data_IF_764392861074
#
_entry.id   IF_764392861074
#
_cell.length_a   1.000
_cell.length_b   1.000
_cell.length_c   1.000
_cell.angle_alpha   90.00
_cell.angle_beta   90.00
_cell.angle_gamma   90.00
#
_symmetry.space_group_name_H-M   'P 1'
#
loop_
_entity.id
_entity.type
_entity.pdbx_description
1 polymer ?
#
# COMPACT_ATOMS: atom_id res chain seq x y z
N UNK A 1 -51.19 22.00 -41.46
CA UNK A 1 -50.14 22.99 -41.24
C UNK A 1 -48.63 22.90 -41.01
N UNK A 2 -47.56 22.31 -41.73
CA UNK A 2 -47.55 22.52 -43.11
C UNK A 2 -46.16 22.04 -43.17
N UNK A 3 -45.17 20.88 -44.15
CA UNK A 3 -44.24 20.64 -44.25
C UNK A 3 -43.36 21.84 -45.07
N UNK A 4 -42.38 21.91 -44.67
CA UNK A 4 -41.08 22.73 -45.74
C UNK A 4 -39.67 21.93 -45.04
N UNK A 5 -39.25 20.96 -46.03
CA UNK A 5 -37.89 20.61 -46.11
C UNK A 5 -36.82 21.73 -46.83
N UNK A 6 -35.58 21.56 -46.67
CA UNK A 6 -34.68 21.98 -47.71
C UNK A 6 -33.23 21.56 -47.32
N UNK A 7 -33.07 20.08 -48.45
CA UNK A 7 -32.33 19.67 -48.64
C UNK A 7 -31.12 20.40 -49.60
N UNK A 8 -29.87 20.48 -49.44
CA UNK A 8 -28.66 20.01 -50.40
C UNK A 8 -27.31 20.39 -49.80
N UNK A 9 -26.54 19.62 -50.01
CA UNK A 9 -26.28 18.56 -51.41
C UNK A 9 -24.42 18.19 -51.37
N UNK A 10 -24.02 17.19 -51.69
CA UNK A 10 -22.71 16.96 -52.26
C UNK A 10 -21.49 17.43 -51.82
N UNK A 11 -20.67 16.53 -51.83
CA UNK A 11 -20.28 15.46 -52.31
C UNK A 11 -19.04 14.63 -51.91
N UNK A 12 -19.09 13.19 -52.06
CA UNK A 12 -17.77 12.20 -51.79
C UNK A 12 -17.07 12.18 -52.83
N UNK A 13 -15.68 11.73 -52.45
CA UNK A 13 -15.08 11.27 -53.58
C UNK A 13 -14.07 9.95 -53.01
N UNK A 14 -14.38 8.63 -53.34
CA UNK A 14 -13.63 7.50 -53.59
C UNK A 14 -12.89 6.94 -54.12
N UNK A 15 -11.60 6.16 -53.43
CA UNK A 15 -10.92 5.13 -54.65
C UNK A 15 -9.36 5.23 -54.76
N UNK A 16 -8.14 4.92 -55.40
CA UNK A 16 -8.03 3.62 -55.75
C UNK A 16 -6.78 2.53 -54.96
N UNK A 17 -6.91 1.88 -54.85
CA UNK A 17 -6.18 0.66 -55.42
C UNK A 17 -4.41 0.56 -55.43
N UNK A 18 -3.88 -0.53 -55.43
CA UNK A 18 -3.95 -1.60 -55.40
C UNK A 18 -2.50 -2.63 -54.11
N UNK A 19 -3.06 -3.73 -53.72
CA UNK A 19 -2.41 -4.86 -53.91
C UNK A 19 -0.74 -5.17 -54.16
N UNK A 20 -0.26 -5.71 -53.07
CA UNK A 20 0.58 -6.98 -53.26
C UNK A 20 0.69 -8.03 -52.19
N UNK A 21 0.42 -9.72 -52.68
CA UNK A 21 0.85 -10.29 -52.51
C UNK A 21 1.98 -11.01 -51.76
N UNK A 22 1.22 -12.29 -50.57
CA UNK A 22 1.99 -13.64 -50.31
C UNK A 22 3.09 -13.64 -49.93
N UNK A 23 3.05 -13.99 -48.24
CA UNK A 23 4.37 -15.55 -48.57
C UNK A 23 3.71 -16.24 -47.11
N UNK A 24 3.99 -17.58 -47.30
CA UNK A 24 3.61 -18.76 -45.81
C UNK A 24 4.93 -18.89 -45.51
N UNK A 25 5.36 -19.23 -44.16
CA UNK A 25 6.06 -20.20 -42.91
C UNK A 25 7.62 -20.90 -43.91
N UNK A 26 8.16 -22.01 -43.12
CA UNK A 26 8.17 -22.14 -41.74
C UNK A 26 9.86 -21.84 -40.99
N UNK A 27 9.73 -22.76 -39.72
CA UNK A 27 10.76 -23.75 -38.72
C UNK A 27 11.72 -23.94 -39.63
N UNK A 28 12.82 -23.53 -38.41
CA UNK A 28 13.65 -24.37 -37.99
C UNK A 28 14.59 -24.24 -36.64
N UNK A 29 14.69 -25.42 -35.74
CA UNK A 29 15.18 -25.63 -34.56
C UNK A 29 16.92 -25.16 -34.43
N UNK A 30 17.75 -25.04 -33.60
CA UNK A 30 18.81 -24.64 -33.19
C UNK A 30 18.79 -25.33 -31.27
N UNK A 31 19.84 -26.63 -31.48
CA UNK A 31 19.93 -27.37 -29.59
C UNK A 31 20.98 -26.26 -29.17
N UNK A 32 20.97 -26.42 -28.13
CA UNK A 32 21.95 -26.42 -26.49
C UNK A 32 23.11 -26.50 -27.31
N UNK A 33 24.44 -26.19 -26.23
CA UNK A 33 24.55 -26.79 -25.30
C UNK A 33 24.91 -26.19 -23.69
N UNK A 34 24.87 -27.32 -22.78
CA UNK A 34 25.70 -27.11 -21.70
C UNK A 34 25.94 -26.14 -20.29
N UNK A 35 25.39 -25.89 -19.15
CA UNK A 35 26.01 -26.26 -18.25
C UNK A 35 26.39 -24.93 -17.23
N UNK A 36 25.72 -24.62 -16.56
CA UNK A 36 26.59 -24.08 -14.93
C UNK A 36 25.87 -24.63 -13.96
N UNK A 37 26.07 -25.51 -13.36
CA UNK A 37 25.47 -25.42 -11.95
C UNK A 37 25.85 -24.62 -10.84
N UNK A 38 24.94 -23.88 -10.27
CA UNK A 38 25.29 -23.25 -8.84
C UNK A 38 23.69 -23.57 -8.04
N UNK A 39 23.92 -24.23 -6.71
CA UNK A 39 23.72 -24.98 -5.87
C UNK A 39 23.74 -23.43 -5.16
N UNK A 40 22.63 -23.20 -5.05
CA UNK A 40 22.55 -22.52 -3.21
C UNK A 40 21.44 -21.80 -2.63
N UNK A 41 20.90 -23.44 -2.01
CA UNK A 41 19.39 -22.95 -1.18
C UNK A 41 19.60 -22.12 -0.10
N UNK A 42 19.22 -20.78 -0.20
CA UNK A 42 19.24 -19.83 0.99
C UNK A 42 18.10 -20.35 1.85
N UNK A 43 18.20 -21.17 2.94
CA UNK A 43 17.11 -21.52 4.06
C UNK A 43 16.17 -20.57 4.60
N UNK A 44 15.29 -20.68 4.20
CA UNK A 44 13.78 -20.18 5.19
C UNK A 44 14.07 -20.09 6.06
N UNK A 45 14.02 -19.99 7.23
CA UNK A 45 13.76 -19.60 8.51
C UNK A 45 12.56 -19.76 9.02
N UNK A 46 11.81 -20.77 9.44
CA UNK A 46 10.19 -20.97 10.15
C UNK A 46 10.16 -20.01 11.46
N UNK A 47 9.77 -19.13 11.21
CA UNK A 47 9.39 -18.36 12.77
C UNK A 47 8.78 -19.24 13.28
N UNK A 48 9.52 -19.67 14.92
CA UNK A 48 9.18 -20.74 15.45
C UNK A 48 8.88 -19.45 16.63
N UNK A 49 7.45 -19.88 17.63
CA UNK A 49 7.21 -19.37 18.61
C UNK A 49 7.59 -19.96 19.80
N UNK A 50 8.29 -19.32 20.69
CA UNK A 50 8.49 -19.70 22.01
C UNK A 50 7.64 -19.64 23.10
N UNK A 51 6.73 -20.19 23.42
CA UNK A 51 6.13 -20.56 24.84
C UNK A 51 7.05 -20.21 26.09
N UNK A 52 7.30 -19.46 26.67
CA UNK A 52 7.73 -19.17 28.15
C UNK A 52 6.53 -19.16 29.04
N UNK A 53 6.43 -20.43 29.69
CA UNK A 53 5.61 -19.99 31.15
C UNK A 53 6.75 -19.44 32.37
N UNK A 54 6.63 -18.94 33.31
CA UNK A 54 7.15 -18.56 34.47
C UNK A 54 6.56 -19.45 35.58
N UNK A 55 6.91 -20.54 36.18
CA UNK A 55 7.03 -20.47 37.65
C UNK A 55 8.22 -20.06 38.37
N UNK A 56 8.08 -19.64 39.59
CA UNK A 56 8.81 -19.58 40.95
C UNK A 56 9.78 -18.47 41.17
N UNK A 57 9.26 -17.77 42.23
CA UNK A 57 10.50 -17.23 43.10
C UNK A 57 11.17 -17.67 43.53
N UNK A 58 12.30 -16.60 44.16
CA UNK A 58 12.51 -16.47 45.16
C UNK A 58 13.72 -14.85 44.70
N UNK A 59 13.72 -14.34 45.91
CA UNK A 59 14.06 -13.98 47.55
C UNK A 59 15.01 -12.86 47.56
N UNK A 60 14.32 -11.54 48.68
CA UNK A 60 15.44 -10.97 48.73
C UNK A 60 16.40 -10.86 49.43
N UNK A 61 17.82 -10.53 48.86
CA UNK A 61 18.90 -10.21 49.62
C UNK A 61 19.03 -8.77 49.44
N UNK A 62 19.26 -7.75 50.48
CA UNK A 62 19.80 -6.33 50.83
C UNK A 62 21.81 -7.13 51.15
N UNK A 63 22.46 -6.30 50.50
CA UNK A 63 23.66 -6.47 50.54
C UNK A 63 24.50 -4.88 50.23
N UNK A 64 24.70 -3.59 51.07
CA UNK A 64 24.96 -2.38 51.02
C UNK A 64 26.89 -2.75 51.07
N UNK A 65 27.40 -2.36 50.31
CA UNK A 65 28.79 -1.74 50.75
C UNK A 65 29.24 -0.48 49.78
N UNK A 66 30.09 0.15 50.31
CA UNK A 66 30.43 1.74 49.92
C UNK A 66 31.31 1.80 48.65
N UNK A 67 31.82 3.44 48.25
CA UNK A 67 32.39 4.32 47.47
C UNK A 67 33.88 3.34 46.63
N UNK A 68 34.09 3.25 45.61
CA UNK A 68 35.75 4.31 45.85
C UNK A 68 35.54 4.53 44.05
N UNK A 69 35.52 5.55 43.39
CA UNK A 69 36.20 5.95 42.18
C UNK A 69 37.73 5.67 41.56
N UNK A 70 37.55 5.33 40.37
CA UNK A 70 38.46 5.45 39.60
C UNK A 70 37.36 5.56 38.46
N UNK A 71 38.73 7.08 37.68
CA UNK A 71 38.01 7.05 36.18
C UNK A 71 38.75 6.32 35.32
N UNK A 72 38.26 5.74 34.16
CA UNK A 72 38.93 5.69 32.92
C UNK A 72 38.42 6.21 31.99
N UNK A 73 38.19 6.97 31.10
CA UNK A 73 37.78 7.06 29.90
C UNK A 73 37.56 6.27 28.70
N UNK A 74 36.61 6.14 28.35
CA UNK A 74 36.16 5.60 26.65
C UNK A 74 34.98 6.10 26.29
N UNK A 75 34.61 7.56 26.24
CA UNK A 75 33.37 8.01 25.46
C UNK A 75 33.41 8.14 24.30
N UNK A 76 32.36 6.75 23.82
CA UNK A 76 31.65 6.64 22.74
C UNK A 76 30.33 6.89 23.17
N UNK A 77 30.20 8.54 22.73
CA UNK A 77 28.85 8.79 22.90
C UNK A 77 27.89 8.43 21.80
N UNK A 78 27.11 7.86 22.54
CA UNK A 78 25.50 7.17 22.00
C UNK A 78 24.52 8.64 21.77
N UNK A 79 24.67 8.90 20.93
CA UNK A 79 23.80 10.53 20.08
C UNK A 79 22.73 10.12 21.20
N UNK A 80 22.30 10.74 22.40
CA UNK A 80 20.98 10.72 22.56
C UNK A 80 20.22 12.39 22.15
N UNK A 81 19.89 11.88 20.66
CA UNK A 81 19.15 12.82 20.26
C UNK A 81 17.67 12.55 20.69
N UNK A 82 17.35 13.41 22.06
CA UNK A 82 16.37 13.15 22.86
C UNK A 82 16.08 14.23 22.91
N UNK A 83 15.51 15.47 21.43
CA UNK A 83 14.93 16.87 21.81
C UNK A 83 13.71 16.70 21.15
N UNK A 84 12.09 16.74 21.99
CA UNK A 84 11.15 17.02 21.34
C UNK A 84 10.31 15.23 21.06
N UNK A 85 10.84 14.22 22.15
CA UNK A 85 10.48 12.94 21.61
C UNK A 85 9.04 12.71 21.38
N UNK A 86 8.37 13.31 19.66
CA UNK A 86 7.43 12.51 19.18
C UNK A 86 7.72 11.06 19.12
N UNK A 87 7.19 10.04 19.00
CA UNK A 87 7.01 8.56 19.32
C UNK A 87 6.48 8.64 17.56
N UNK A 88 7.54 7.96 16.82
CA UNK A 88 7.27 7.03 15.50
C UNK A 88 6.43 6.23 15.83
N UNK A 89 4.98 6.27 14.90
CA UNK A 89 4.48 5.46 14.50
C UNK A 89 4.49 4.03 13.60
N UNK A 90 4.34 2.88 14.24
CA UNK A 90 4.47 1.71 13.68
C UNK A 90 3.70 1.09 12.75
N UNK A 91 4.19 0.82 11.47
CA UNK A 91 3.12 0.48 10.07
C UNK A 91 3.18 -0.42 9.71
N UNK A 92 2.19 -1.16 9.38
CA UNK A 92 2.42 -2.31 8.52
C UNK A 92 1.83 -2.20 7.28
N UNK A 93 2.48 -2.45 6.12
CA UNK A 93 1.60 -2.23 5.18
C UNK A 93 1.46 -3.22 4.65
N UNK A 94 0.59 -3.19 3.79
CA UNK A 94 -0.12 -4.76 3.10
C UNK A 94 -0.22 -4.43 1.35
N UNK A 95 0.56 -5.45 0.63
CA UNK A 95 0.50 -5.60 -1.19
C UNK A 95 0.56 -6.40 -1.57
N UNK A 96 -0.19 -6.28 -2.62
CA UNK A 96 -0.47 -7.43 -3.65
C UNK A 96 0.78 -7.67 -4.67
N UNK A 97 0.98 -6.54 -4.87
CA UNK A 97 1.78 -6.27 -6.05
C UNK A 97 3.25 -5.47 -5.96
N UNK A 98 3.48 -4.84 -7.35
CA UNK A 98 4.69 -4.03 -7.18
C UNK A 98 5.47 -3.11 -6.14
N UNK A 99 4.32 -2.78 -5.51
CA UNK A 99 4.96 -2.02 -4.38
C UNK A 99 4.66 -0.68 -4.50
N UNK A 100 5.00 -0.07 -5.22
CA UNK A 100 5.45 1.49 -5.66
C UNK A 100 4.99 2.58 -4.49
N UNK A 101 3.70 2.34 -3.99
CA UNK A 101 3.11 3.26 -2.97
C UNK A 101 3.56 2.74 -1.97
N UNK A 102 4.22 1.48 -1.60
CA UNK A 102 4.62 1.26 -0.43
C UNK A 102 6.19 2.17 -0.50
N UNK A 103 6.88 1.70 -1.42
CA UNK A 103 8.05 2.55 -1.22
C UNK A 103 8.20 4.25 -1.34
N UNK A 104 6.82 4.84 -2.09
CA UNK A 104 6.88 6.26 -1.86
C UNK A 104 6.91 6.24 -0.19
N UNK A 105 5.96 5.95 0.51
CA UNK A 105 5.84 5.87 2.09
C UNK A 105 6.97 5.15 2.56
N UNK A 106 7.87 4.31 2.50
CA UNK A 106 8.97 4.22 3.06
C UNK A 106 9.95 5.25 2.88
N UNK A 107 10.31 5.32 1.68
CA UNK A 107 10.86 6.50 1.08
C UNK A 107 10.99 8.01 1.85
N UNK A 108 9.64 8.57 2.23
CA UNK A 108 9.19 9.30 2.93
C UNK A 108 9.10 9.51 4.76
N UNK A 109 9.41 8.25 4.80
CA UNK A 109 9.34 8.00 6.15
C UNK A 109 11.39 8.02 6.47
N UNK A 110 11.83 7.16 5.15
CA UNK A 110 13.38 7.93 5.78
C UNK A 110 13.59 9.34 5.70
N UNK A 111 13.60 9.79 4.91
CA UNK A 111 13.32 11.55 4.55
C UNK A 111 12.37 12.30 6.00
N UNK A 112 12.05 11.45 7.09
CA UNK A 112 11.57 12.43 7.96
C UNK A 112 10.06 13.04 7.43
N UNK A 113 9.71 13.14 6.82
CA UNK A 113 8.49 13.32 6.10
C UNK A 113 7.14 13.20 6.42
N UNK A 114 7.48 11.46 6.87
CA UNK A 114 6.45 10.80 7.67
C UNK A 114 7.22 10.71 9.03
N UNK A 115 6.12 10.74 10.16
CA UNK A 115 7.09 10.05 11.60
C UNK A 115 6.09 8.86 11.79
N UNK A 116 6.52 7.95 11.27
CA UNK A 116 6.36 6.90 11.26
C UNK A 116 6.62 5.76 10.70
N UNK A 117 6.96 4.42 11.10
CA UNK A 117 8.02 3.64 10.11
C UNK A 117 7.37 2.03 9.64
N UNK A 118 7.55 1.62 8.87
CA UNK A 118 7.09 0.38 8.13
C UNK A 118 7.93 -0.80 8.64
N UNK A 119 7.34 -1.25 10.21
CA UNK A 119 7.86 -2.31 10.62
C UNK A 119 7.47 -3.89 10.07
N UNK A 120 6.83 -3.79 9.43
CA UNK A 120 5.77 -5.14 8.65
C UNK A 120 5.57 -4.86 7.50
N UNK A 121 5.42 -5.72 6.47
CA UNK A 121 4.85 -6.07 5.13
C UNK A 121 4.28 -7.33 5.18
N UNK A 122 2.86 -7.09 4.53
CA UNK A 122 1.91 -8.33 4.71
C UNK A 122 1.87 -8.47 3.19
N UNK A 123 1.38 -9.64 2.42
CA UNK A 123 1.07 -10.11 1.37
C UNK A 123 0.71 -11.53 1.37
N UNK A 124 0.26 -11.09 0.25
CA UNK A 124 -0.95 -12.59 0.05
C UNK A 124 0.47 -13.49 -1.34
N UNK A 125 1.40 -12.84 -1.81
CA UNK A 125 2.01 -13.38 -2.88
C UNK A 125 3.64 -13.00 -1.91
N UNK A 126 3.98 -14.54 -1.98
CA UNK A 126 5.55 -14.28 -1.51
C UNK A 126 6.77 -13.85 -2.42
N UNK A 127 6.34 -13.53 -3.78
CA UNK A 127 7.05 -13.54 -4.67
C UNK A 127 6.81 -11.87 -5.27
N UNK A 128 5.83 -10.97 -4.91
CA UNK A 128 5.52 -9.44 -5.48
C UNK A 128 6.67 -8.85 -5.37
N UNK A 129 6.74 -7.68 -6.18
CA UNK A 129 7.80 -6.86 -6.10
C UNK A 129 7.75 -5.81 -4.86
N UNK A 130 6.67 -6.06 -4.23
CA UNK A 130 6.66 -4.83 -2.76
C UNK A 130 7.52 -5.95 -1.86
N UNK A 131 7.48 -6.97 -1.69
CA UNK A 131 7.74 -8.59 -0.81
C UNK A 131 9.75 -8.31 -0.94
N UNK A 132 9.53 -8.49 -2.10
CA UNK A 132 11.35 -8.18 -2.69
C UNK A 132 11.85 -7.40 -2.12
N UNK A 133 11.57 -5.77 -2.41
CA UNK A 133 11.49 -4.38 -2.09
C UNK A 133 11.92 -4.65 -0.29
N UNK A 134 10.67 -4.99 0.48
CA UNK A 134 10.83 -5.12 1.87
C UNK A 134 12.17 -5.60 2.16
N UNK A 135 12.64 -6.74 1.92
CA UNK A 135 12.95 -7.80 2.10
C UNK A 135 14.42 -7.63 1.91
N UNK A 136 14.50 -6.47 0.50
CA UNK A 136 16.27 -5.64 0.42
C UNK A 136 16.14 -4.68 1.26
N UNK A 137 14.92 -3.89 1.84
CA UNK A 137 15.57 -3.02 3.14
C UNK A 137 15.18 -3.71 4.53
N UNK A 138 15.47 -4.67 4.22
CA UNK A 138 15.39 -5.51 6.10
C UNK A 138 14.29 -5.30 6.74
N UNK A 139 12.73 -5.17 6.03
CA UNK A 139 11.16 -5.38 6.57
C UNK A 139 11.02 -6.45 6.88
N UNK A 140 10.35 -7.56 7.49
CA UNK A 140 10.06 -8.43 7.85
C UNK A 140 8.54 -8.70 6.77
N UNK A 141 8.77 -9.92 6.41
CA UNK A 141 7.52 -10.32 5.42
C UNK A 141 6.48 -10.97 6.27
N UNK A 142 5.56 -11.20 6.40
CA UNK A 142 4.35 -12.00 6.46
C UNK A 142 3.37 -12.07 5.22
N UNK A 143 3.52 -13.67 5.28
CA UNK A 143 1.81 -14.17 4.19
C UNK A 143 1.18 -14.16 4.89
N UNK A 144 -0.24 -13.52 4.29
CA UNK A 144 -1.76 -13.59 4.65
C UNK A 144 -2.19 -12.97 3.13
N UNK A 145 -3.74 -13.98 3.26
CA UNK A 145 -4.38 -15.12 3.76
C UNK A 145 -3.54 -16.45 3.64
N UNK A 146 -3.79 -17.45 4.96
CA UNK A 146 -3.75 -18.66 4.26
C UNK A 146 -4.25 -19.15 3.24
N UNK A 147 -4.10 -19.93 2.10
CA UNK A 147 -4.51 -20.13 0.82
C UNK A 147 -3.93 -21.39 0.34
N UNK A 148 -5.12 -22.08 -1.09
CA UNK A 148 -4.13 -23.65 -1.10
C UNK A 148 -2.52 -23.14 -1.72
N UNK A 149 -2.73 -21.87 -2.38
CA UNK A 149 -1.20 -21.52 -3.40
C UNK A 149 -0.55 -20.98 -2.05
N UNK A 150 -0.55 -20.02 -0.75
CA UNK A 150 0.13 -19.77 -0.07
C UNK A 150 -0.29 -20.69 1.49
N UNK A 151 0.27 -21.67 1.77
CA UNK A 151 -0.55 -22.67 3.05
C UNK A 151 0.68 -22.26 3.73
N UNK A 152 1.44 -21.66 4.07
CA UNK A 152 2.28 -20.74 5.01
C UNK A 152 1.81 -19.69 5.13
N UNK A 153 0.73 -19.32 4.69
CA UNK A 153 0.05 -17.53 5.11
C UNK A 153 -1.04 -18.16 6.62
N UNK A 154 -0.75 -17.07 7.39
CA UNK A 154 -1.54 -16.58 8.86
C UNK A 154 -2.81 -17.18 7.75
N UNK A 155 -3.80 -17.11 9.63
CA UNK A 155 -5.10 -16.98 9.66
C UNK A 155 -5.33 -15.38 10.61
N UNK A 156 -6.31 -15.11 9.73
CA UNK A 156 -6.49 -13.64 10.46
C UNK A 156 -6.71 -13.56 12.00
N UNK A 157 -6.73 -14.56 12.66
CA UNK A 157 -6.41 -14.30 14.14
C UNK A 157 -4.74 -14.63 14.61
N UNK A 158 -4.20 -15.01 14.01
CA UNK A 158 -2.92 -15.02 13.94
C UNK A 158 -2.15 -14.06 13.16
N UNK A 159 -2.62 -13.12 12.40
CA UNK A 159 -2.37 -11.96 11.93
C UNK A 159 -2.32 -10.69 12.86
N UNK A 160 -3.79 -10.88 13.54
CA UNK A 160 -3.68 -9.86 14.75
C UNK A 160 -2.61 -9.90 15.79
N UNK A 161 -2.56 -11.41 15.92
CA UNK A 161 -1.57 -11.58 17.22
C UNK A 161 -0.13 -11.53 16.66
N UNK A 162 0.74 -11.44 15.43
CA UNK A 162 1.58 -11.23 14.66
C UNK A 162 1.61 -9.76 15.10
N UNK A 163 0.76 -8.87 14.39
CA UNK A 163 0.65 -7.25 14.65
C UNK A 163 0.62 -6.75 15.54
N UNK A 164 0.82 -7.07 16.36
CA UNK A 164 0.11 -6.82 18.26
C UNK A 164 1.65 -7.09 18.15
N UNK A 165 2.36 -8.05 18.04
CA UNK A 165 3.84 -8.36 18.27
C UNK A 165 4.87 -7.38 17.82
N UNK A 166 4.38 -6.89 16.74
CA UNK A 166 4.86 -5.89 15.87
C UNK A 166 4.92 -4.27 16.40
N UNK A 167 3.72 -4.53 17.57
CA UNK A 167 3.03 -2.99 17.86
C UNK A 167 2.56 -2.09 17.20
N UNK A 168 2.23 -2.43 15.80
CA UNK A 168 1.55 -1.80 14.70
C UNK A 168 0.49 -0.77 15.28
N UNK A 169 0.60 -0.03 15.10
CA UNK A 169 -0.32 1.66 15.36
C UNK A 169 -1.84 1.67 14.08
N UNK A 170 -1.18 1.42 12.91
CA UNK A 170 -1.57 1.67 11.50
C UNK A 170 -1.46 1.50 10.57
N UNK A 171 -2.27 0.64 10.33
CA UNK A 171 -2.17 -0.35 8.92
C UNK A 171 -2.52 -0.16 7.64
N UNK A 172 -1.82 -0.25 6.50
CA UNK A 172 -2.12 0.86 5.16
C UNK A 172 -1.84 0.10 4.11
N UNK A 173 -2.98 -0.57 3.52
CA UNK A 173 -3.27 -1.09 2.35
C UNK A 173 -2.77 -0.35 0.66
N UNK A 174 -1.70 -0.82 0.51
CA UNK A 174 -0.98 0.01 -0.51
C UNK A 174 -0.90 -1.10 -1.94
N UNK A 175 -1.84 -1.18 -2.18
CA UNK A 175 -2.55 -2.12 -3.69
C UNK A 175 -2.67 -3.64 -3.05
N UNK A 176 -3.23 -3.78 -1.43
CA UNK A 176 -3.50 -5.24 -0.94
C UNK A 176 -4.97 -5.55 -1.67
N UNK A 177 -5.20 -6.49 -2.02
CA UNK A 177 -6.28 -7.29 -3.34
C UNK A 177 -7.31 -8.31 -2.83
N UNK A 178 -6.79 -8.56 -1.29
CA UNK A 178 -8.17 -9.35 -0.59
C UNK A 178 -8.46 -8.65 0.53
N UNK A 179 -9.80 -8.96 0.80
CA UNK A 179 -11.02 -8.29 1.45
C UNK A 179 -10.12 -8.76 2.83
N UNK A 180 -10.09 -7.84 4.04
CA UNK A 180 -9.71 -7.40 5.13
C UNK A 180 -10.97 -8.05 6.05
N UNK A 181 -10.45 -9.26 6.86
CA UNK A 181 -10.96 -9.77 7.85
C UNK A 181 -11.61 -8.87 8.96
N UNK A 182 -12.76 -9.24 9.31
CA UNK A 182 -13.80 -8.37 10.50
C UNK A 182 -12.44 -8.50 11.89
N UNK A 183 -12.06 -9.58 12.09
CA UNK A 183 -11.03 -9.94 13.44
C UNK A 183 -9.89 -8.76 12.97
N UNK A 184 -9.63 -8.37 11.90
CA UNK A 184 -8.78 -7.23 11.94
C UNK A 184 -9.21 -5.62 11.76
N UNK A 185 -10.58 -5.13 11.34
CA UNK A 185 -11.29 -4.21 11.27
C UNK A 185 -11.72 -3.95 12.47
N UNK A 186 -12.07 -5.18 13.71
CA UNK A 186 -12.31 -4.76 15.27
C UNK A 186 -11.02 -4.51 16.12
N UNK A 187 -9.79 -5.11 15.32
CA UNK A 187 -8.46 -5.05 16.38
C UNK A 187 -7.51 -3.92 15.79
N UNK A 188 -8.47 -3.39 15.00
CA UNK A 188 -7.62 -2.29 14.29
C UNK A 188 -8.40 -0.82 13.97
N UNK A 189 -9.35 -0.49 15.00
CA UNK A 189 -10.97 0.59 14.57
C UNK A 189 -10.06 1.55 14.42
N UNK A 190 -10.71 2.04 13.44
CA UNK A 190 -10.30 3.57 12.82
C UNK A 190 -8.78 3.91 12.62
N UNK A 191 -7.92 2.37 12.03
CA UNK A 191 -6.23 2.38 12.11
C UNK A 191 -5.88 1.49 11.07
N UNK A 192 -6.83 1.45 9.86
CA UNK A 192 -6.50 0.72 8.95
C UNK A 192 -7.53 1.75 7.72
N UNK A 193 -5.89 2.11 6.81
CA UNK A 193 -6.54 3.23 5.63
C UNK A 193 -6.37 2.10 4.06
N UNK A 194 -7.27 2.39 2.93
CA UNK A 194 -6.69 2.03 1.58
C UNK A 194 -6.55 2.91 1.12
N UNK A 195 -6.09 3.15 -0.59
CA UNK A 195 -5.98 4.07 -1.43
C UNK A 195 -6.40 3.08 -2.51
N UNK A 196 -7.61 3.29 -3.26
CA UNK A 196 -8.63 3.24 -4.15
C UNK A 196 -8.30 3.79 -5.72
N UNK A 197 -8.22 3.61 -6.51
CA UNK A 197 -7.79 4.63 -7.89
C UNK A 197 -8.69 4.93 -8.58
N UNK A 198 -10.06 5.80 -7.62
CA UNK A 198 -11.07 5.84 -8.30
C UNK A 198 -11.54 6.92 -7.73
N UNK A 199 -12.38 8.26 -7.97
CA UNK A 199 -12.81 9.01 -7.17
C UNK A 199 -14.11 8.18 -6.53
N UNK A 200 -14.23 7.51 -5.27
CA UNK A 200 -15.17 7.05 -4.66
C UNK A 200 -16.56 8.16 -4.75
N UNK A 201 -17.72 6.96 -4.53
CA UNK A 201 -17.82 5.96 -4.74
C UNK A 201 -18.02 5.44 -5.81
N UNK A 202 -17.51 6.16 -7.20
CA UNK A 202 -17.64 5.79 -8.31
C UNK A 202 -16.21 4.82 -8.40
N UNK A 203 -16.45 3.79 -9.62
CA UNK A 203 -16.19 2.68 -9.45
C UNK A 203 -14.82 1.64 -8.55
N UNK A 204 -15.59 1.95 -7.34
CA UNK A 204 -15.45 1.21 -6.12
C UNK A 204 -15.94 -0.12 -5.93
N UNK A 205 -16.11 -0.84 -4.79
CA UNK A 205 -16.25 -1.79 -4.87
C UNK A 205 -15.74 -3.40 -5.44
N UNK A 206 -16.51 -4.59 -5.27
CA UNK A 206 -15.77 -5.98 -5.11
C UNK A 206 -15.20 -5.75 -6.99
N UNK A 207 -14.63 -6.30 -7.26
CA UNK A 207 -13.94 -6.28 -9.20
C UNK A 207 -13.68 -5.24 -9.62
N UNK A 208 -13.35 -3.90 -9.34
CA UNK A 208 -12.65 -2.76 -9.15
C UNK A 208 -11.24 -2.64 -8.78
N UNK A 209 -10.18 -3.14 -9.23
CA UNK A 209 -8.96 -3.45 -8.83
C UNK A 209 -8.11 -3.12 -9.90
N UNK A 210 -6.68 -2.45 -9.77
CA UNK A 210 -5.87 -2.55 -11.18
C UNK A 210 -5.88 -1.50 -12.03
N UNK A 211 -5.74 -2.32 -13.71
CA UNK A 211 -5.74 -1.62 -14.57
C UNK A 211 -8.02 -1.36 -14.86
N UNK A 212 -8.34 -2.70 -14.04
CA UNK A 212 -9.92 -2.62 -14.39
C UNK A 212 -10.14 -1.42 -14.13
N UNK A 213 -10.09 -0.68 -13.20
CA UNK A 213 -10.64 0.79 -12.48
C UNK A 213 -10.54 1.46 -13.70
N UNK A 214 -9.29 1.44 -14.29
CA UNK A 214 -8.93 2.59 -14.96
C UNK A 214 -9.64 2.17 -16.86
N UNK A 215 -9.77 1.14 -16.97
CA UNK A 215 -10.81 0.46 -18.33
C UNK A 215 -11.85 0.98 -18.04
N UNK A 216 -12.81 0.56 -16.75
CA UNK A 216 -14.25 1.11 -16.42
C UNK A 216 -14.19 2.95 -17.11
N UNK A 217 -13.54 3.39 -16.30
CA UNK A 217 -13.30 5.00 -16.48
C UNK A 217 -13.10 5.38 -17.64
N UNK A 218 -12.04 5.03 -18.47
CA UNK A 218 -12.36 5.14 -19.91
C UNK A 218 -13.69 4.91 -20.61
N UNK A 219 -13.82 3.73 -20.29
CA UNK A 219 -15.05 2.89 -21.01
C UNK A 219 -16.55 4.11 -20.67
N UNK A 220 -16.54 4.51 -19.62
CA UNK A 220 -17.93 5.16 -18.56
C UNK A 220 -17.81 6.70 -19.47
N UNK A 221 -16.49 7.33 -20.23
CA UNK A 221 -16.78 9.03 -20.77
C UNK A 221 -16.75 9.61 -19.90
N UNK A 222 -15.90 8.98 -18.08
CA UNK A 222 -16.13 10.20 -16.93
C UNK A 222 -14.69 11.41 -17.62
N UNK A 223 -14.44 12.13 -17.58
CA UNK A 223 -13.77 13.40 -17.56
C UNK A 223 -12.65 13.36 -16.13
N UNK A 224 -13.28 12.75 -15.29
CA UNK A 224 -12.26 13.07 -13.88
C UNK A 224 -11.96 11.53 -13.45
N UNK A 225 -11.04 11.53 -12.92
CA UNK A 225 -10.71 10.17 -12.05
C UNK A 225 -10.04 11.07 -10.81
N UNK A 226 -9.22 9.97 -10.00
CA UNK A 226 -7.78 10.05 -9.00
C UNK A 226 -8.58 9.07 -7.97
N UNK A 227 -7.10 9.19 -7.23
CA UNK A 227 -7.26 8.47 -6.08
C UNK A 227 -7.96 8.55 -5.04
N UNK A 228 -8.77 8.28 -4.39
CA UNK A 228 -9.61 8.12 -3.18
C UNK A 228 -9.05 7.34 -2.10
N UNK A 229 -7.99 8.11 -1.15
CA UNK A 229 -8.21 7.23 0.51
C UNK A 229 -9.30 7.18 1.49
N UNK A 230 -9.22 6.21 2.32
CA UNK A 230 -10.73 5.94 2.79
C UNK A 230 -9.98 5.08 4.20
N UNK A 231 -10.98 5.15 5.32
CA UNK A 231 -10.92 3.93 6.51
C UNK A 231 -11.43 2.63 5.81
N UNK A 232 -10.75 1.82 5.85
CA UNK A 232 -11.56 0.59 6.06
C UNK A 232 -12.38 -0.62 6.10
N UNK A 233 -13.71 -0.94 6.18
CA UNK A 233 -14.41 -1.46 6.77
C UNK A 233 -14.59 -2.96 6.42
N UNK A 234 -16.08 -3.58 6.94
CA UNK A 234 -15.67 -5.11 6.30
C UNK A 234 -16.42 -4.86 4.70
N UNK A 235 -16.51 -3.82 4.10
CA UNK A 235 -17.10 -4.43 2.17
C UNK A 235 -15.81 -3.33 1.84
N UNK A 236 -16.07 -3.89 0.28
CA UNK A 236 -14.10 -3.05 -0.53
C UNK A 236 -15.52 -1.54 -0.73
N UNK A 237 -14.52 -0.59 -0.71
CA UNK A 237 -14.13 0.90 -0.73
C UNK A 237 -15.70 1.55 -0.40
N UNK A 238 -16.04 0.96 1.26
CA UNK A 238 -17.64 1.96 1.03
C UNK A 238 -16.92 2.65 2.64
N UNK A 239 -15.95 2.20 3.06
CA UNK A 239 -16.05 2.98 4.45
C UNK A 239 -15.24 4.91 4.30
N UNK A 240 -15.33 5.25 5.17
CA UNK A 240 -15.16 6.77 5.21
C UNK A 240 -14.23 7.20 4.27
N UNK A 241 -14.53 8.06 3.33
CA UNK A 241 -13.40 8.59 2.66
C UNK A 241 -12.16 9.87 3.53
N UNK A 242 -11.17 10.06 3.71
CA UNK A 242 -10.63 10.62 4.42
C UNK A 242 -9.95 12.03 3.35
N UNK A 243 -9.47 11.69 1.95
CA UNK A 243 -9.31 12.45 1.15
C UNK A 243 -9.16 11.96 -0.22
N UNK A 244 -9.06 12.65 -1.24
CA UNK A 244 -9.43 12.59 -2.82
C UNK A 244 -8.28 13.22 -3.38
N UNK A 245 -7.52 12.94 -4.81
CA UNK A 245 -7.28 13.90 -5.56
C UNK A 245 -8.03 13.93 -6.93
N UNK A 246 -8.06 15.19 -7.57
CA UNK A 246 -8.73 14.78 -9.04
C UNK A 246 -7.89 15.07 -9.84
N UNK A 247 -7.80 13.57 -10.59
CA UNK A 247 -7.16 13.79 -12.46
C UNK A 247 -7.94 13.74 -13.46
N UNK A 248 -8.04 14.98 -14.45
CA UNK A 248 -8.49 15.02 -15.74
C UNK A 248 -8.03 13.58 -16.49
N UNK A 249 -9.20 13.09 -17.36
CA UNK A 249 -9.20 12.41 -18.22
C UNK A 249 -9.21 12.97 -19.48
N UNK A 250 -8.30 12.82 -20.38
CA UNK A 250 -8.25 13.94 -21.65
C UNK A 250 -8.78 12.92 -22.50
N UNK A 251 -9.06 13.39 -23.64
CA UNK A 251 -10.18 12.71 -25.02
C UNK A 251 -9.40 11.36 -25.49
N UNK A 252 -8.27 11.35 -25.34
CA UNK A 252 -7.51 10.20 -26.25
C UNK A 252 -6.80 9.60 -25.00
N UNK A 253 -6.81 9.65 -23.62
CA UNK A 253 -5.92 9.04 -22.69
C UNK A 253 -6.15 7.38 -23.13
N UNK A 254 -5.68 6.67 -23.17
CA UNK A 254 -5.85 5.01 -22.69
C UNK A 254 -5.77 4.87 -21.19
N UNK A 255 -6.20 3.56 -21.13
CA UNK A 255 -6.43 3.18 -19.54
C UNK A 255 -4.71 3.09 -18.79
N UNK A 256 -3.83 2.74 -19.51
CA UNK A 256 -2.89 2.52 -19.18
C UNK A 256 -1.74 4.20 -18.86
N UNK A 257 -2.29 5.14 -20.06
CA UNK A 257 -1.36 6.88 -19.63
C UNK A 257 -2.52 7.47 -18.17
N UNK A 258 -4.24 7.00 -17.98
CA UNK A 258 -4.70 7.30 -17.27
C UNK A 258 -4.19 6.68 -16.07
N UNK A 259 -3.89 5.19 -15.99
CA UNK A 259 -3.34 4.71 -14.35
C UNK A 259 -1.80 5.39 -14.41
N UNK A 260 -1.16 5.65 -15.15
CA UNK A 260 -0.05 6.35 -15.00
C UNK A 260 0.25 7.97 -13.91
N UNK A 261 -0.84 8.45 -14.76
CA UNK A 261 -1.24 9.96 -14.00
C UNK A 261 -2.21 9.85 -12.72
N UNK A 262 -2.94 8.97 -12.20
CA UNK A 262 -3.56 8.56 -11.41
C UNK A 262 -2.24 7.77 -10.07
N UNK A 263 -1.57 6.94 -10.97
CA UNK A 263 -0.38 6.36 -9.95
C UNK A 263 0.57 7.70 -9.44
N UNK A 264 0.97 8.61 -10.17
CA UNK A 264 1.63 9.77 -9.45
C UNK A 264 0.80 10.49 -8.14
N UNK A 265 -0.49 10.83 -8.75
CA UNK A 265 -1.47 11.76 -7.44
C UNK A 265 -1.24 10.09 -6.03
N UNK A 266 -1.69 9.31 -6.64
CA UNK A 266 -1.64 8.11 -5.73
C UNK A 266 -0.33 7.96 -4.16
N UNK A 267 0.95 8.05 -5.22
CA UNK A 267 1.99 8.45 -4.26
C UNK A 267 2.10 9.63 -3.90
N UNK A 268 1.72 11.45 -4.10
CA UNK A 268 1.84 12.20 -3.41
C UNK A 268 0.66 12.21 -2.29
N UNK A 269 -0.39 11.64 -2.60
CA UNK A 269 -1.89 11.77 -1.60
C UNK A 269 -1.38 11.09 -0.50
N UNK A 270 -1.02 9.37 -0.46
CA UNK A 270 -0.63 8.99 0.56
C UNK A 270 0.14 8.72 1.44
N UNK A 271 1.42 9.48 0.70
CA UNK A 271 2.54 10.11 1.52
C UNK A 271 1.81 11.10 2.39
N UNK A 272 1.19 12.31 2.21
CA UNK A 272 0.48 13.73 2.94
C UNK A 272 -0.67 12.41 3.88
N UNK A 273 -1.56 12.22 3.44
CA UNK A 273 -2.88 11.69 4.06
C UNK A 273 -1.59 10.53 5.78
N UNK A 274 -1.15 9.24 4.97
CA UNK A 274 0.16 8.89 6.14
C UNK A 274 0.34 9.66 7.41
N UNK A 275 1.42 10.70 6.60
CA UNK A 275 1.59 11.82 7.23
C UNK A 275 1.06 12.16 8.27
N UNK A 276 -0.05 12.90 7.92
CA UNK A 276 -1.72 13.54 8.76
C UNK A 276 -1.66 12.27 9.84
N UNK A 277 -1.75 10.94 9.87
CA UNK A 277 -2.50 9.95 10.10
C UNK A 277 -1.07 9.91 11.50
N UNK A 278 0.14 9.58 11.07
CA UNK A 278 1.01 9.82 12.16
C UNK A 278 1.03 10.77 12.96
N UNK A 279 0.93 11.92 12.66
CA UNK A 279 0.91 13.25 13.22
C UNK A 279 -0.39 13.63 14.08
N UNK A 280 -1.12 11.98 14.34
CA UNK A 280 -2.26 12.75 14.99
C UNK A 280 -3.33 14.07 14.56
N UNK A 281 -3.25 14.00 13.35
CA UNK A 281 -4.17 15.40 13.06
C UNK A 281 -5.39 14.58 12.00
N UNK A 282 -5.64 13.78 12.50
CA UNK A 282 -7.46 12.88 11.89
C UNK A 282 -8.30 13.67 12.89
N UNK A 283 -9.47 14.10 12.86
CA UNK A 283 -9.99 14.79 13.49
C UNK A 283 -11.99 13.87 12.86
N UNK A 284 -12.35 13.51 14.24
CA UNK A 284 -13.95 12.63 13.43
C UNK A 284 -15.08 14.18 14.26
N UNK A 285 -15.49 14.31 12.89
CA UNK A 285 -17.00 14.96 13.53
C UNK A 285 -18.06 14.22 13.86
N UNK A 286 -18.73 14.86 14.60
CA UNK A 286 -19.88 14.01 15.49
C UNK A 286 -20.83 13.01 14.36
N UNK A 287 -21.06 13.29 13.15
CA UNK A 287 -21.64 12.52 11.92
C UNK A 287 -20.94 11.68 11.57
N UNK A 288 -19.70 11.17 12.33
CA UNK A 288 -18.72 9.96 11.89
C UNK A 288 -17.88 10.37 10.61
N UNK A 289 -18.01 11.71 10.21
CA UNK A 289 -16.73 12.14 8.64
C UNK A 289 -15.19 12.77 9.03
N UNK A 290 -14.52 11.96 8.96
CA UNK A 290 -13.10 12.59 9.21
C UNK A 290 -12.37 13.53 8.28
N UNK A 291 -11.83 14.70 9.13
CA UNK A 291 -11.27 15.31 8.41
C UNK A 291 -9.62 15.62 8.75
N UNK A 292 -9.02 15.91 7.85
CA UNK A 292 -7.63 16.45 8.15
C UNK A 292 -7.26 17.63 8.45
N UNK A 293 -6.61 17.57 9.78
CA UNK A 293 -6.04 19.26 10.38
C UNK A 293 -4.69 19.88 9.62
N UNK A 294 -5.29 20.73 9.06
CA UNK A 294 -4.30 21.54 8.86
C UNK A 294 -2.72 21.82 9.54
N UNK A 295 -1.73 21.57 9.11
CA UNK A 295 -0.54 21.73 9.91
C UNK A 295 -0.46 23.29 10.52
N UNK A 296 -0.27 23.80 9.21
CA UNK A 296 0.01 25.55 9.49
C UNK A 296 -1.08 26.30 9.95
N UNK A 297 -2.63 25.84 9.74
CA UNK A 297 -3.50 26.79 10.82
C UNK A 297 -4.60 25.47 11.10
N UNK A 298 -4.23 25.48 12.48
CA UNK A 298 -5.35 24.09 13.03
C UNK A 298 -6.65 24.60 12.94
N UNK A 299 -7.32 25.93 12.54
CA UNK A 299 -9.11 26.02 13.05
C UNK A 299 -9.67 25.52 11.04
N UNK A 300 -7.79 25.32 10.49
CA UNK A 300 -8.74 24.86 9.01
C UNK A 300 -8.46 23.00 8.94
N UNK A 301 -9.55 22.62 8.29
CA UNK A 301 -9.78 21.03 7.71
C UNK A 301 -9.82 20.60 5.97
N UNK A 302 -8.88 19.90 5.60
CA UNK A 302 -8.88 19.10 4.73
C UNK A 302 -9.97 17.96 4.74
#
# INVERSE_FOLDING_TARGET
METQSLLSGFCADPTIFSSFRNAKTPFLFASSPSSVSFSQCRKWVPYTIPHSSPQRAWSKQRLNCTNRVENVGDSISHGKDFENGVRRKKLAVFVSGGGSNFRSIHEASLRGSILGDAVVLVTNKRGCGGAEYAKDKGIPVVLFPKSKDEPDGLSPSELVSALRRFEVDFIILAGYLKLIPVELIRAYHRSIINIHPSLLPAFGGKGYYGMKVHKAVIASGARYSGPTIHFVDEHYDTGRILAQSVVPVLANDTAEELAAKVLQEEHRLYVEVTAALCEERIIWREDGVPLIRCKENPSHYR
#
